data_IF_268263615463
#
_entry.id   IF_268263615463
#
_cell.length_a   1.000
_cell.length_b   1.000
_cell.length_c   1.000
_cell.angle_alpha   90.00
_cell.angle_beta   90.00
_cell.angle_gamma   90.00
#
_symmetry.space_group_name_H-M   'P 1'
#
loop_
_entity.id
_entity.type
_entity.pdbx_description
1 polymer ?
#
# COMPACT_ATOMS: atom_id res chain seq x y z
N UNK A 1 -8.52 -15.38 6.57
CA UNK A 1 -7.41 -15.36 5.74
C UNK A 1 -6.89 -13.78 6.41
N UNK A 2 -5.21 -13.37 6.67
CA UNK A 2 -5.02 -12.36 7.28
C UNK A 2 -5.70 -11.47 5.92
N UNK A 3 -5.57 -11.14 4.92
CA UNK A 3 -5.97 -10.56 3.99
C UNK A 3 -7.59 -9.85 3.65
N UNK A 4 -8.06 -11.03 4.59
CA UNK A 4 -9.73 -10.95 4.36
C UNK A 4 -10.66 -10.02 5.57
N UNK A 5 -9.59 -10.23 6.68
CA UNK A 5 -9.82 -9.79 8.16
C UNK A 5 -9.25 -7.96 8.11
N UNK A 6 -8.58 -8.28 7.15
CA UNK A 6 -7.59 -6.09 6.53
C UNK A 6 -8.29 -6.07 5.48
N UNK A 7 -8.89 -6.37 5.08
CA UNK A 7 -9.73 -6.08 4.12
C UNK A 7 -11.02 -5.31 4.37
N UNK A 8 -12.08 -6.02 5.32
CA UNK A 8 -12.82 -5.66 6.32
C UNK A 8 -12.98 -4.76 7.28
N UNK A 9 -11.81 -4.23 7.83
CA UNK A 9 -11.15 -3.00 8.44
C UNK A 9 -10.84 -2.02 7.33
N UNK A 10 -10.63 -2.32 6.35
CA UNK A 10 -10.33 -1.08 5.26
C UNK A 10 -11.48 -0.71 5.23
N UNK A 11 -12.75 -1.38 4.56
CA UNK A 11 -14.03 -0.61 4.20
C UNK A 11 -14.48 -0.05 5.92
N UNK A 12 -14.22 0.01 6.76
CA UNK A 12 -14.73 0.32 8.14
C UNK A 12 -14.04 2.24 8.67
N UNK A 13 -12.63 1.63 7.64
CA UNK A 13 -11.65 2.81 8.77
C UNK A 13 -11.80 4.18 7.51
N UNK A 14 -11.03 5.11 7.96
CA UNK A 14 -11.17 6.83 7.34
C UNK A 14 -10.20 6.56 6.38
N UNK A 15 -9.03 6.28 6.68
CA UNK A 15 -7.97 5.96 5.89
C UNK A 15 -6.92 4.63 6.19
N UNK A 16 -6.12 4.48 5.07
CA UNK A 16 -5.24 3.49 4.73
C UNK A 16 -3.79 4.13 4.60
N UNK A 17 -3.33 3.25 5.52
CA UNK A 17 -1.42 3.58 6.08
C UNK A 17 -1.01 2.05 5.36
N UNK A 18 0.04 2.19 4.14
CA UNK A 18 0.56 0.94 3.73
C UNK A 18 2.01 0.97 3.74
N UNK A 19 2.40 0.37 4.49
CA UNK A 19 3.98 0.19 4.60
C UNK A 19 5.00 -1.15 4.22
N UNK A 20 5.93 -1.06 3.20
CA UNK A 20 7.01 -1.86 2.85
C UNK A 20 8.22 -1.29 3.46
N UNK A 21 9.38 -2.64 3.29
CA UNK A 21 10.92 -2.15 3.50
C UNK A 21 10.37 -2.78 1.77
N UNK A 22 11.84 -2.28 1.07
CA UNK A 22 12.23 -2.33 -0.48
C UNK A 22 13.02 -3.72 -0.12
N UNK A 23 12.49 -5.05 -0.84
CA UNK A 23 13.41 -6.22 -1.56
C UNK A 23 13.07 -6.24 -3.12
N UNK A 24 14.93 -6.64 -3.58
CA UNK A 24 14.48 -6.97 -4.76
C UNK A 24 14.33 -5.59 -5.92
N UNK A 25 13.98 -4.54 -5.40
CA UNK A 25 14.10 -2.98 -6.00
C UNK A 25 12.36 -2.96 -6.07
N UNK A 26 11.82 -4.60 -5.04
CA UNK A 26 10.06 -3.67 -5.22
C UNK A 26 9.81 -3.90 -3.50
N UNK A 27 8.01 -4.26 -3.25
CA UNK A 27 7.87 -3.94 -2.60
C UNK A 27 7.82 -5.67 -1.86
N UNK A 28 7.71 -6.01 -0.42
CA UNK A 28 7.76 -7.20 0.03
C UNK A 28 6.31 -7.89 -0.45
N UNK A 29 6.11 -9.11 -1.24
CA UNK A 29 5.39 -10.30 -1.56
C UNK A 29 4.14 -9.90 -0.57
N UNK A 30 4.03 -10.16 0.61
CA UNK A 30 2.53 -10.13 1.66
C UNK A 30 2.20 -8.90 1.13
N UNK A 31 2.83 -7.78 1.25
CA UNK A 31 2.01 -6.29 0.81
C UNK A 31 1.63 -6.31 -0.23
N UNK A 32 2.25 -6.76 -2.05
CA UNK A 32 1.83 -7.61 -2.47
C UNK A 32 0.44 -7.81 -2.63
N UNK A 33 0.50 -8.85 -2.26
CA UNK A 33 -0.68 -9.86 -1.99
C UNK A 33 -2.15 -8.91 -1.52
N UNK A 34 -1.65 -8.38 -0.40
CA UNK A 34 -2.76 -7.25 0.36
C UNK A 34 -3.34 -6.36 -0.76
N UNK A 35 -2.66 -5.79 -1.49
CA UNK A 35 -2.73 -4.76 -2.30
C UNK A 35 -3.42 -5.10 -3.55
N UNK A 36 -2.94 -5.90 -4.30
CA UNK A 36 -3.74 -7.07 -5.12
C UNK A 36 -5.08 -7.30 -4.90
N UNK A 37 -5.60 -8.16 -3.39
CA UNK A 37 -6.46 -8.41 -3.07
C UNK A 37 -7.60 -7.05 -2.77
N UNK A 38 -7.06 -6.30 -2.67
CA UNK A 38 -7.86 -4.56 -2.34
C UNK A 38 -7.92 -4.00 -3.72
N UNK A 39 -7.16 -3.79 -4.61
CA UNK A 39 -7.37 -3.54 -6.22
C UNK A 39 -8.93 -4.24 -6.37
N UNK A 40 -9.28 -5.11 -6.33
CA UNK A 40 -9.86 -6.06 -6.63
C UNK A 40 -11.62 -5.56 -6.34
N UNK A 41 -11.06 -5.18 -4.72
CA UNK A 41 -12.54 -4.94 -3.76
C UNK A 41 -12.51 -3.34 -4.02
N UNK A 42 -11.74 -2.52 -4.58
CA UNK A 42 -11.85 -0.81 -4.96
C UNK A 42 -12.77 -0.29 -3.91
N UNK A 43 -11.96 -0.29 -2.40
CA UNK A 43 -12.33 0.64 -1.80
C UNK A 43 -12.24 2.64 -2.14
N UNK A 44 -13.62 2.85 -2.27
CA UNK A 44 -13.58 4.39 -2.79
C UNK A 44 -13.31 5.72 -1.26
N UNK A 45 -13.37 6.53 -1.20
CA UNK A 45 -13.42 7.75 -0.27
C UNK A 45 -12.36 7.11 0.61
N UNK A 46 -11.62 6.58 0.61
CA UNK A 46 -10.25 6.52 1.99
C UNK A 46 -9.03 7.59 1.80
N UNK A 47 -8.85 8.25 2.58
CA UNK A 47 -7.27 8.78 2.53
C UNK A 47 -5.89 7.90 2.46
N UNK A 48 -5.49 7.39 1.24
CA UNK A 48 -4.40 6.47 1.37
C UNK A 48 -2.82 7.25 1.30
N UNK A 49 -2.22 6.78 2.43
CA UNK A 49 -0.91 7.19 2.42
C UNK A 49 0.08 5.86 2.42
N UNK A 50 1.69 5.74 1.51
CA UNK A 50 2.76 4.98 1.84
C UNK A 50 3.98 5.79 2.78
N UNK A 51 4.52 4.21 3.18
CA UNK A 51 5.28 4.28 4.06
C UNK A 51 6.68 2.95 4.01
N UNK A 52 7.93 3.58 3.90
CA UNK A 52 8.75 2.34 3.99
C UNK A 52 10.15 2.62 3.69
N UNK A 53 11.36 1.54 4.03
CA UNK A 53 12.63 1.57 4.15
C UNK A 53 13.82 1.28 3.23
N UNK A 54 14.43 1.75 2.64
CA UNK A 54 15.32 1.39 1.50
C UNK A 54 16.63 1.35 2.01
N UNK A 55 17.51 0.66 1.47
CA UNK A 55 18.76 0.55 1.95
C UNK A 55 19.68 1.62 0.79
N UNK A 56 19.38 0.85 -0.40
CA UNK A 56 20.01 1.76 -1.84
C UNK A 56 19.03 2.47 -2.51
N UNK A 57 18.79 1.30 -3.67
CA UNK A 57 17.70 1.89 -4.81
C UNK A 57 16.52 2.30 -4.34
N UNK A 58 16.17 1.86 -3.57
CA UNK A 58 14.44 1.44 -3.41
C UNK A 58 13.58 1.25 -4.29
N UNK A 59 12.59 1.21 -4.45
CA UNK A 59 11.81 0.88 -5.46
C UNK A 59 9.72 0.42 -4.86
N UNK A 60 9.81 -0.22 -3.85
CA UNK A 60 8.52 -0.55 -2.84
C UNK A 60 7.89 -0.19 -2.93
N UNK A 61 8.00 1.85 -2.83
CA UNK A 61 6.88 2.86 -2.28
C UNK A 61 6.58 3.18 -3.51
N UNK A 62 7.27 3.09 -4.77
CA UNK A 62 6.93 3.40 -6.32
C UNK A 62 5.62 2.35 -6.35
N UNK A 63 5.94 1.12 -6.42
CA UNK A 63 4.98 0.08 -6.59
C UNK A 63 4.14 0.14 -5.72
N UNK A 64 4.02 0.28 -4.60
CA UNK A 64 2.84 0.68 -3.64
C UNK A 64 1.90 1.77 -4.25
N UNK A 65 2.55 3.09 -4.29
CA UNK A 65 1.76 4.21 -5.20
C UNK A 65 1.38 3.96 -6.40
N UNK A 66 1.74 3.10 -7.24
CA UNK A 66 1.35 2.65 -8.86
C UNK A 66 0.03 2.25 -8.57
N UNK A 67 0.16 1.10 -7.29
CA UNK A 67 -1.21 0.03 -7.02
C UNK A 67 -2.47 0.87 -6.14
N UNK A 68 -1.86 2.17 -5.37
CA UNK A 68 -3.33 2.76 -4.28
C UNK A 68 -3.57 3.65 -5.58
N UNK A 69 -3.03 4.06 -6.28
CA UNK A 69 -3.79 5.23 -7.65
C UNK A 69 -4.74 4.23 -8.35
N UNK A 70 -4.96 3.08 -8.67
CA UNK A 70 -5.73 2.56 -9.34
C UNK A 70 -7.16 2.32 -8.99
N UNK A 71 -6.90 2.66 -7.50
CA UNK A 71 -8.38 2.76 -7.01
C UNK A 71 -8.71 3.64 -6.20
N UNK A 72 -7.78 4.39 -6.14
CA UNK A 72 -7.75 5.79 -4.57
C UNK A 72 -7.09 6.49 -5.37
N UNK A 73 -7.51 7.91 -5.83
CA UNK A 73 -6.86 9.02 -6.45
C UNK A 73 -6.21 10.37 -5.40
N UNK A 74 -6.70 10.11 -4.11
CA UNK A 74 -6.60 10.87 -2.90
C UNK A 74 -5.01 10.09 -2.17
N UNK A 75 -3.81 10.31 -2.80
CA UNK A 75 -2.75 9.69 -2.46
C UNK A 75 -1.67 11.00 -1.49
N UNK A 76 -1.61 10.83 0.18
CA UNK A 76 -0.71 11.77 0.75
C UNK A 76 0.76 11.78 0.62
N UNK A 77 1.32 12.51 0.70
CA UNK A 77 3.01 12.47 0.67
C UNK A 77 3.16 11.18 1.23
N UNK A 78 4.46 10.68 0.58
CA UNK A 78 4.67 9.17 1.16
C UNK A 78 6.15 9.12 2.07
N UNK A 79 5.96 8.76 3.12
CA UNK A 79 6.95 8.59 4.07
C UNK A 79 8.36 7.54 3.83
N UNK A 80 9.53 7.78 3.54
CA UNK A 80 9.95 7.17 3.00
C UNK A 80 11.62 7.39 4.36
N UNK A 81 12.24 6.51 4.80
CA UNK A 81 12.93 6.37 5.81
C UNK A 81 14.69 5.39 5.50
N UNK A 82 15.66 6.07 4.82
CA UNK A 82 16.63 5.12 5.11
C UNK A 82 17.43 4.64 6.12
#
# INVERSE_FOLDING_TARGET
TPNSTVSTEVFTCSGLLVGSPTLNSGMLPTIGSLLVYLKGLNPVGKKVATFGTFGWAGGAQKDMEEILLKFNKEVMPPFQCK
#
